data_IF_420495030150
#
_entry.id   IF_420495030150
#
_cell.length_a   1.000
_cell.length_b   1.000
_cell.length_c   1.000
_cell.angle_alpha   90.00
_cell.angle_beta   90.00
_cell.angle_gamma   90.00
#
_symmetry.space_group_name_H-M   'P 1'
#
loop_
_entity.id
_entity.type
_entity.pdbx_description
1 polymer ?
#
# COMPACT_ATOMS: atom_id res chain seq x y z
N UNK A 1 0.05 12.12 19.38
CA UNK A 1 -0.13 11.15 18.25
C UNK A 1 -1.34 10.74 17.75
N UNK A 2 -1.40 10.85 16.56
CA UNK A 2 -2.10 10.90 15.24
C UNK A 2 -1.82 9.68 14.15
N UNK A 3 -2.72 9.17 13.62
CA UNK A 3 -2.46 8.57 12.13
C UNK A 3 -2.10 8.79 11.10
N UNK A 4 -2.65 10.15 11.15
CA UNK A 4 -2.53 11.18 9.70
C UNK A 4 -1.91 12.21 10.92
N UNK A 5 -0.83 12.14 11.09
CA UNK A 5 0.05 13.06 11.63
C UNK A 5 0.30 14.53 11.05
N UNK A 6 0.52 15.70 11.90
CA UNK A 6 1.15 16.79 10.81
C UNK A 6 0.45 17.58 9.61
N UNK A 7 -0.91 17.19 10.08
CA UNK A 7 -1.70 17.43 8.24
C UNK A 7 -1.35 19.42 7.96
N UNK A 8 -0.39 19.96 8.81
CA UNK A 8 -0.30 21.57 8.68
C UNK A 8 0.99 21.17 7.68
N UNK A 9 2.28 20.04 7.51
CA UNK A 9 3.35 20.30 6.90
C UNK A 9 3.22 20.04 6.25
N UNK A 10 3.80 20.97 5.24
CA UNK A 10 3.96 21.27 4.19
C UNK A 10 4.55 19.46 3.09
N UNK A 11 3.80 19.08 2.51
CA UNK A 11 4.27 18.11 1.84
C UNK A 11 5.09 18.29 0.47
N UNK A 12 5.54 19.19 0.06
CA UNK A 12 6.65 19.58 -1.04
C UNK A 12 7.90 20.11 -0.58
N UNK A 13 8.58 19.85 0.50
CA UNK A 13 9.38 20.34 1.28
C UNK A 13 10.14 19.22 1.38
N UNK A 14 12.09 18.98 1.00
CA UNK A 14 13.07 18.02 1.61
C UNK A 14 12.47 17.16 2.85
N UNK A 15 12.34 15.72 2.82
CA UNK A 15 12.31 15.41 3.83
C UNK A 15 13.39 15.33 5.10
N UNK A 16 13.21 15.27 6.34
CA UNK A 16 14.35 15.49 7.39
C UNK A 16 14.50 14.03 7.90
N UNK A 17 15.69 13.61 8.30
CA UNK A 17 16.27 12.85 9.45
C UNK A 17 15.55 12.71 10.84
N UNK A 18 14.63 11.56 11.07
CA UNK A 18 14.08 11.28 11.79
C UNK A 18 12.04 11.16 11.90
N UNK A 19 12.15 11.67 10.57
CA UNK A 19 10.15 11.45 10.06
C UNK A 19 10.22 10.30 10.24
N UNK A 20 9.23 9.69 9.84
CA UNK A 20 8.22 8.61 9.88
C UNK A 20 6.83 9.23 8.76
N UNK A 21 6.95 7.96 7.71
CA UNK A 21 5.47 8.87 6.85
C UNK A 21 5.23 7.23 6.09
N UNK A 22 4.20 7.12 5.84
CA UNK A 22 3.61 6.09 5.30
C UNK A 22 3.81 6.60 3.25
N UNK A 23 4.02 4.79 2.91
CA UNK A 23 4.16 4.49 1.40
C UNK A 23 2.70 3.69 1.03
N UNK A 24 1.87 4.05 0.51
CA UNK A 24 0.40 3.46 0.24
C UNK A 24 0.34 3.58 -1.29
N UNK A 25 1.22 3.08 -1.87
CA UNK A 25 0.62 3.23 -3.67
C UNK A 25 -0.49 2.16 -3.95
N UNK A 26 -1.23 2.43 -5.04
CA UNK A 26 -1.88 1.91 -6.31
C UNK A 26 -1.76 2.04 -7.78
N UNK A 27 -1.81 0.84 -7.91
CA UNK A 27 -1.31 0.86 -9.52
C UNK A 27 -2.57 1.03 -10.15
N UNK A 28 -2.11 2.64 -11.30
CA UNK A 28 -3.10 3.33 -11.74
C UNK A 28 -3.21 2.32 -13.51
N UNK A 29 -3.98 1.52 -13.21
CA UNK A 29 -3.88 1.05 -14.37
C UNK A 29 -5.51 1.75 -15.42
N UNK A 30 -4.69 2.58 -16.05
CA UNK A 30 -5.53 3.78 -17.27
C UNK A 30 -6.71 4.21 -16.91
N UNK A 31 -6.60 5.84 -16.29
CA UNK A 31 -7.34 6.53 -16.57
C UNK A 31 -8.78 6.27 -15.99
N UNK A 32 -8.88 6.23 -14.61
CA UNK A 32 -9.69 5.65 -13.89
C UNK A 32 -9.67 7.02 -12.84
N UNK A 33 -11.03 7.55 -12.71
CA UNK A 33 -11.32 8.40 -11.30
C UNK A 33 -11.36 7.84 -9.84
N UNK A 34 -10.02 7.99 -9.66
CA UNK A 34 -9.44 7.72 -8.33
C UNK A 34 -10.35 8.70 -7.16
N UNK A 35 -11.31 8.63 -7.12
CA UNK A 35 -12.41 9.38 -5.82
C UNK A 35 -12.89 8.84 -5.15
N UNK A 36 -11.96 8.97 -3.78
CA UNK A 36 -12.38 8.35 -2.59
C UNK A 36 -13.39 8.77 -2.22
N UNK A 37 -14.60 8.17 -1.64
CA UNK A 37 -16.03 8.42 -0.59
C UNK A 37 -16.77 9.97 -0.91
N UNK A 38 -18.02 9.25 -1.22
CA UNK A 38 -19.24 9.95 -1.27
C UNK A 38 -20.47 9.03 -0.80
N UNK A 39 -19.87 7.93 -0.27
CA UNK A 39 -20.96 7.06 0.70
C UNK A 39 -19.63 6.37 1.34
N UNK A 40 -20.02 7.01 2.86
CA UNK A 40 -20.27 6.38 3.94
C UNK A 40 -19.96 7.86 5.41
N UNK A 41 -19.80 9.04 4.78
CA UNK A 41 -20.22 9.76 6.17
C UNK A 41 -19.81 11.11 5.99
N UNK A 42 -21.21 12.45 5.67
CA UNK A 42 -20.97 13.04 5.36
C UNK A 42 -20.09 14.74 5.68
N UNK A 43 -18.86 14.57 4.93
CA UNK A 43 -18.06 15.33 5.48
C UNK A 43 -16.68 15.56 5.18
N UNK A 44 -16.22 16.08 4.10
CA UNK A 44 -14.84 16.82 3.84
C UNK A 44 -14.32 16.34 2.59
N UNK A 45 -14.51 16.74 1.25
CA UNK A 45 -14.16 17.05 0.24
C UNK A 45 -12.62 16.64 -0.04
N UNK A 46 -11.62 16.42 0.90
CA UNK A 46 -10.32 16.83 0.74
C UNK A 46 -9.12 15.88 1.35
N UNK A 47 -9.42 14.65 1.47
CA UNK A 47 -8.47 13.62 1.77
C UNK A 47 -8.04 13.23 -0.04
N UNK A 48 -6.74 13.03 -0.27
CA UNK A 48 -6.36 12.08 -1.30
C UNK A 48 -6.02 10.77 -0.61
N UNK A 49 -6.16 9.90 -0.79
CA UNK A 49 -6.24 8.71 -0.31
C UNK A 49 -5.56 7.52 -1.42
N UNK A 50 -4.37 7.25 -1.32
CA UNK A 50 -3.31 6.62 -2.46
C UNK A 50 -4.32 5.03 -2.38
N UNK A 51 -4.07 4.51 -3.78
CA UNK A 51 -5.39 2.87 -3.58
C UNK A 51 -6.11 2.84 -5.10
N UNK A 52 -6.26 1.78 -5.21
CA UNK A 52 -7.19 1.52 -6.31
C UNK A 52 -8.66 1.39 -6.16
N UNK A 53 -9.39 1.18 -6.62
CA UNK A 53 -10.94 0.98 -6.46
C UNK A 53 -11.18 0.79 -8.00
N UNK A 54 -12.23 -0.44 -8.57
CA UNK A 54 -12.81 -0.32 -9.64
C UNK A 54 -14.31 -0.22 -9.14
N UNK A 55 -15.43 0.38 -9.51
CA UNK A 55 -16.66 0.52 -9.27
C UNK A 55 -16.94 -0.78 -9.89
N UNK A 56 -18.60 -1.09 -9.10
CA UNK A 56 -19.28 -2.01 -9.81
C UNK A 56 -19.82 -1.62 -11.32
N UNK A 57 -20.12 -0.42 -11.62
CA UNK A 57 -20.78 0.37 -12.67
C UNK A 57 -19.69 0.83 -13.73
N UNK A 58 -18.50 0.32 -13.85
CA UNK A 58 -17.41 0.73 -14.51
C UNK A 58 -17.18 0.17 -15.88
N UNK A 59 -17.91 0.82 -16.75
CA UNK A 59 -18.05 0.28 -18.59
C UNK A 59 -16.78 0.15 -19.34
N UNK A 60 -15.63 1.07 -18.81
CA UNK A 60 -14.02 1.06 -19.38
C UNK A 60 -13.22 0.21 -18.70
N UNK A 61 -13.82 -0.86 -17.92
CA UNK A 61 -13.10 -1.48 -16.92
C UNK A 61 -13.75 -3.23 -17.14
N UNK A 62 -12.89 -4.38 -17.55
CA UNK A 62 -13.97 -5.66 -17.92
C UNK A 62 -14.26 -6.28 -16.50
N UNK A 63 -15.50 -6.62 -16.65
CA UNK A 63 -16.10 -7.14 -15.62
C UNK A 63 -15.87 -8.04 -14.40
N UNK A 64 -14.87 -8.72 -14.91
CA UNK A 64 -14.24 -9.06 -13.74
C UNK A 64 -13.26 -8.66 -12.83
N UNK A 65 -13.14 -7.27 -12.92
CA UNK A 65 -12.36 -6.01 -11.76
C UNK A 65 -13.08 -5.40 -11.08
N UNK A 66 -14.30 -5.94 -11.72
CA UNK A 66 -15.13 -4.64 -11.04
C UNK A 66 -15.42 -5.05 -9.32
N UNK A 67 -16.07 -3.93 -8.70
CA UNK A 67 -15.84 -3.96 -7.09
C UNK A 67 -14.08 -4.60 -6.46
N UNK A 68 -13.91 -4.63 -7.06
CA UNK A 68 -12.04 -4.61 -6.58
C UNK A 68 -11.34 -3.32 -6.43
N UNK A 69 -11.33 -3.76 -4.86
CA UNK A 69 -10.15 -2.21 -4.72
C UNK A 69 -8.87 -2.90 -3.96
N UNK A 70 -7.65 -2.32 -4.32
CA UNK A 70 -6.39 -2.90 -3.52
C UNK A 70 -5.70 -1.70 -3.15
N UNK A 71 -5.06 -1.48 -2.42
CA UNK A 71 -3.92 -0.95 -1.58
C UNK A 71 -2.53 -1.82 -0.71
N UNK A 72 -1.70 -1.61 -0.80
CA UNK A 72 0.06 -1.74 -0.10
C UNK A 72 0.08 -0.94 0.31
N UNK A 73 0.61 -0.89 1.22
CA UNK A 73 1.13 0.07 2.50
C UNK A 73 2.18 -0.49 3.58
N UNK A 74 3.26 0.64 3.72
CA UNK A 74 4.38 0.31 4.40
C UNK A 74 4.70 1.62 5.22
N UNK A 75 5.09 1.78 6.37
CA UNK A 75 5.36 2.13 7.33
C UNK A 75 6.92 2.36 6.87
N UNK A 76 7.38 3.76 6.56
CA UNK A 76 8.62 3.93 6.88
C UNK A 76 9.56 5.36 7.42
N UNK A 77 10.78 4.93 8.07
CA UNK A 77 11.50 5.56 9.25
C UNK A 77 12.94 6.54 8.08
N UNK A 78 12.80 7.69 7.83
CA UNK A 78 14.27 7.98 7.37
C UNK A 78 15.11 8.37 8.71
N UNK A 79 15.67 7.54 8.65
CA UNK A 79 17.11 7.16 9.66
C UNK A 79 18.58 8.51 9.16
N UNK A 80 19.42 8.67 9.52
CA UNK A 80 20.73 10.20 9.43
C UNK A 80 21.51 9.24 8.19
N UNK A 81 21.79 10.32 7.60
CA UNK A 81 22.77 10.18 6.38
C UNK A 81 21.81 9.55 5.43
N UNK A 82 20.71 9.58 5.40
CA UNK A 82 19.82 8.95 4.14
C UNK A 82 19.74 7.23 4.15
N UNK A 83 19.50 6.73 5.13
CA UNK A 83 18.80 5.32 5.59
C UNK A 83 17.48 5.45 5.62
N UNK A 84 17.24 4.48 4.97
CA UNK A 84 15.78 3.98 5.22
C UNK A 84 15.15 2.99 5.74
N UNK A 85 14.43 3.13 6.45
CA UNK A 85 14.14 1.52 7.53
C UNK A 85 12.38 1.39 7.02
N UNK A 86 12.60 0.13 6.56
CA UNK A 86 10.60 -0.25 6.43
C UNK A 86 10.62 -0.76 8.12
N UNK A 87 9.53 -0.08 8.46
CA UNK A 87 9.08 -0.56 9.65
C UNK A 87 7.97 -2.10 10.10
N UNK A 88 6.98 -2.09 8.72
CA UNK A 88 6.61 -2.88 8.46
C UNK A 88 6.68 -4.05 7.58
N UNK A 89 8.52 -4.54 7.29
CA UNK A 89 8.31 -5.44 6.55
C UNK A 89 8.09 -6.46 6.81
N UNK A 90 7.91 -6.56 8.17
CA UNK A 90 7.57 -8.34 8.18
C UNK A 90 6.04 -8.55 7.79
N UNK A 91 5.16 -7.53 7.22
CA UNK A 91 3.95 -7.63 6.69
C UNK A 91 4.08 -8.39 5.56
N UNK A 92 3.78 -9.48 4.83
CA UNK A 92 3.65 -10.47 3.66
C UNK A 92 3.22 -9.73 2.79
N UNK A 93 3.54 -9.33 1.46
CA UNK A 93 2.68 -8.88 0.77
C UNK A 93 3.21 -9.31 -0.77
N UNK A 94 3.80 -9.95 -1.07
CA UNK A 94 4.22 -10.54 -2.27
C UNK A 94 3.20 -11.58 -2.72
N UNK A 95 2.62 -11.33 -4.08
CA UNK A 95 1.18 -12.74 -4.09
C UNK A 95 1.66 -14.06 -3.82
N UNK A 96 2.65 -14.72 -4.07
CA UNK A 96 3.38 -16.21 -4.04
C UNK A 96 3.14 -16.29 -2.32
N UNK A 97 3.83 -15.26 -1.78
CA UNK A 97 4.06 -15.76 -0.36
C UNK A 97 2.57 -15.76 0.28
N UNK A 98 1.96 -14.49 0.34
CA UNK A 98 0.14 -14.29 0.39
C UNK A 98 -0.82 -15.35 0.02
N UNK A 99 -0.04 -16.21 -0.92
CA UNK A 99 -0.84 -17.56 -1.30
C UNK A 99 -0.50 -18.42 -0.62
N UNK A 100 0.88 -18.89 -0.53
CA UNK A 100 1.39 -19.81 0.43
C UNK A 100 1.04 -19.15 2.05
N UNK A 101 0.84 -18.42 2.79
CA UNK A 101 0.81 -18.01 4.30
C UNK A 101 -0.96 -18.66 4.30
N UNK A 102 -1.88 -17.87 3.15
CA UNK A 102 -3.16 -18.48 2.97
C UNK A 102 -3.37 -20.32 3.37
N UNK A 103 -2.15 -20.87 2.19
CA UNK A 103 -2.86 -22.31 2.27
C UNK A 103 -1.81 -23.06 3.39
N UNK A 104 -0.89 -22.59 3.86
CA UNK A 104 -0.03 -22.97 5.52
C UNK A 104 -0.29 -22.55 6.74
N UNK A 105 -0.70 -21.24 6.60
CA UNK A 105 -1.31 -20.48 7.85
C UNK A 105 0.06 -20.59 9.14
N UNK A 106 1.31 -20.65 8.30
CA UNK A 106 2.31 -20.32 8.62
C UNK A 106 2.99 -18.76 7.67
N UNK A 107 3.59 -17.77 8.91
CA UNK A 107 4.47 -16.75 8.19
C UNK A 107 5.80 -17.70 8.46
N UNK A 108 6.32 -17.66 6.85
CA UNK A 108 8.42 -18.40 6.77
C UNK A 108 8.83 -16.78 6.66
N UNK A 109 9.74 -16.80 7.50
CA UNK A 109 10.47 -15.52 7.85
C UNK A 109 11.77 -16.25 6.95
N UNK A 110 11.62 -15.32 5.53
CA UNK A 110 13.05 -15.61 5.24
C UNK A 110 14.26 -14.44 5.11
N UNK A 111 15.01 -14.71 6.38
CA UNK A 111 16.15 -13.82 6.99
C UNK A 111 16.94 -13.35 5.17
N UNK A 112 16.30 -13.49 4.67
CA UNK A 112 17.77 -12.85 3.23
C UNK A 112 16.69 -11.73 2.28
N UNK A 113 17.47 -10.97 2.20
CA UNK A 113 17.03 -10.03 1.46
C UNK A 113 16.26 -10.32 -0.36
N UNK A 114 16.34 -11.17 -0.64
CA UNK A 114 16.28 -11.49 -2.07
C UNK A 114 15.43 -12.47 -2.60
N UNK A 115 13.93 -12.36 -2.74
CA UNK A 115 12.78 -12.78 -3.33
C UNK A 115 13.29 -13.45 -4.43
N UNK A 116 13.75 -14.60 -4.49
CA UNK A 116 13.75 -15.40 -5.32
C UNK A 116 14.15 -16.75 -5.46
N UNK A 117 12.20 -17.22 -5.60
CA UNK A 117 11.84 -18.96 -5.85
C UNK A 117 13.27 -19.53 -6.15
N UNK A 118 12.68 -20.37 -4.61
CA UNK A 118 12.76 -21.72 -4.45
C UNK A 118 11.87 -22.71 -3.88
N UNK A 119 10.94 -22.88 -5.08
CA UNK A 119 10.37 -24.81 -4.64
C UNK A 119 9.55 -24.89 -6.02
N UNK A 120 10.04 -25.24 -7.08
CA UNK A 120 9.86 -26.09 -8.13
C UNK A 120 10.98 -27.33 -7.83
N UNK A 121 10.83 -28.46 -7.21
CA UNK A 121 11.23 -29.49 -7.79
C UNK A 121 9.78 -30.69 -7.38
N UNK A 122 9.44 -30.85 -8.12
CA UNK A 122 8.89 -31.96 -8.78
C UNK A 122 8.36 -31.97 -10.28
#
# INVERSE_FOLDING_TARGET
MDVHDTASVARNIPLQAGVTFTVEPGILVINFDVRWSDYMLGGKKNQRNEGIYVRHDNEKVRKEFHGIGMRIEDDILLGSNGEVEVLTKDAVKDPESLELLMMTERVRQSNDDFCVLQNLSQ
#
